data_IF_863707069652
#
_entry.id   IF_863707069652
#
_cell.length_a   1.000
_cell.length_b   1.000
_cell.length_c   1.000
_cell.angle_alpha   90.00
_cell.angle_beta   90.00
_cell.angle_gamma   90.00
#
_symmetry.space_group_name_H-M   'P 1'
#
loop_
_entity.id
_entity.type
_entity.pdbx_description
1 polymer ?
#
# COMPACT_ATOMS: atom_id res chain seq x y z
N UNK A 1 -25.67 -44.88 -55.30
CA UNK A 1 -25.63 -43.17 -54.64
C UNK A 1 -24.52 -43.78 -53.90
N UNK A 2 -23.25 -43.22 -53.86
CA UNK A 2 -22.34 -43.62 -52.52
C UNK A 2 -21.91 -42.18 -51.71
N UNK A 3 -22.57 -42.44 -51.10
CA UNK A 3 -22.08 -40.99 -50.14
C UNK A 3 -20.43 -41.24 -49.30
N UNK A 4 -19.72 -40.20 -50.07
CA UNK A 4 -18.35 -40.28 -49.70
C UNK A 4 -18.52 -38.97 -48.27
N UNK A 5 -18.04 -40.21 -47.18
CA UNK A 5 -17.41 -39.72 -45.72
C UNK A 5 -16.29 -38.77 -45.98
N UNK A 6 -16.68 -36.96 -45.57
CA UNK A 6 -15.23 -36.33 -45.38
C UNK A 6 -14.88 -36.59 -43.90
N UNK A 7 -13.53 -36.73 -44.26
CA UNK A 7 -12.66 -36.87 -42.83
C UNK A 7 -12.69 -35.47 -41.70
N UNK A 8 -12.81 -35.48 -40.46
CA UNK A 8 -12.67 -34.31 -39.55
C UNK A 8 -11.79 -34.03 -39.66
N UNK A 9 -11.04 -32.75 -39.31
CA UNK A 9 -9.94 -32.01 -38.89
C UNK A 9 -9.35 -32.74 -37.44
N UNK A 10 -8.42 -32.37 -37.90
CA UNK A 10 -7.69 -32.81 -36.22
C UNK A 10 -7.81 -32.25 -35.36
N UNK A 11 -8.20 -32.26 -33.85
CA UNK A 11 -8.34 -31.39 -32.91
C UNK A 11 -6.34 -31.41 -32.38
N UNK A 12 -6.59 -29.72 -32.82
CA UNK A 12 -5.28 -29.19 -32.03
C UNK A 12 -5.53 -29.44 -30.74
N UNK A 13 -3.67 -30.50 -30.32
CA UNK A 13 -3.72 -30.52 -28.74
C UNK A 13 -3.24 -28.85 -28.55
N UNK A 14 -4.28 -28.23 -27.77
CA UNK A 14 -3.31 -27.06 -26.97
C UNK A 14 -2.61 -27.60 -25.92
N UNK A 15 -1.28 -27.64 -25.91
CA UNK A 15 -0.25 -28.02 -24.88
C UNK A 15 -0.86 -26.67 -23.56
N UNK A 16 -1.74 -26.79 -22.69
CA UNK A 16 -1.77 -26.09 -21.30
C UNK A 16 -0.09 -26.29 -20.48
N UNK A 17 0.55 -25.59 -21.34
CA UNK A 17 1.89 -25.46 -20.37
C UNK A 17 2.17 -23.81 -20.58
N UNK A 18 1.75 -22.87 -20.10
CA UNK A 18 1.70 -21.96 -19.62
C UNK A 18 1.91 -21.36 -18.49
N UNK A 19 3.09 -21.79 -17.61
CA UNK A 19 2.86 -21.16 -16.48
C UNK A 19 3.53 -20.31 -16.43
N UNK A 20 2.54 -18.82 -15.93
CA UNK A 20 2.80 -17.78 -15.61
C UNK A 20 3.79 -17.74 -14.45
N UNK A 21 4.89 -17.72 -14.86
CA UNK A 21 6.47 -17.25 -13.87
C UNK A 21 5.95 -16.05 -13.65
N UNK A 22 5.28 -16.11 -12.78
CA UNK A 22 5.01 -14.49 -11.88
C UNK A 22 6.57 -14.53 -11.75
N UNK A 23 7.52 -13.17 -11.83
CA UNK A 23 8.96 -13.02 -11.86
C UNK A 23 8.54 -12.85 -10.11
N UNK A 24 9.65 -13.44 -9.64
CA UNK A 24 9.80 -13.39 -8.06
C UNK A 24 10.57 -12.55 -7.81
N UNK A 25 10.07 -11.41 -6.59
CA UNK A 25 10.25 -10.62 -6.87
C UNK A 25 11.41 -10.26 -5.96
N UNK A 26 12.60 -9.45 -7.11
CA UNK A 26 13.95 -9.64 -6.42
C UNK A 26 14.12 -9.38 -5.39
N UNK A 27 14.44 -10.32 -4.26
CA UNK A 27 15.09 -10.10 -3.02
C UNK A 27 15.82 -9.22 -2.74
N UNK A 28 16.21 -7.91 -2.96
CA UNK A 28 16.90 -7.25 -2.49
C UNK A 28 17.78 -7.49 -1.34
N UNK A 29 18.50 -7.69 -1.19
CA UNK A 29 19.70 -8.42 0.02
C UNK A 29 20.19 -7.88 0.74
N UNK A 30 19.59 -6.66 1.12
CA UNK A 30 20.18 -5.58 2.05
C UNK A 30 19.92 -5.70 3.33
N UNK A 31 20.33 -6.57 4.56
CA UNK A 31 19.97 -6.86 5.86
C UNK A 31 19.32 -6.32 6.82
N UNK A 32 19.42 -4.71 6.47
CA UNK A 32 18.45 -3.56 7.17
C UNK A 32 17.07 -3.05 6.54
N UNK A 33 17.02 -3.32 5.34
CA UNK A 33 15.60 -2.93 5.31
C UNK A 33 14.46 -4.17 5.02
N UNK A 34 15.61 -5.46 5.39
CA UNK A 34 14.79 -6.48 6.17
C UNK A 34 13.33 -6.33 7.16
N UNK A 35 13.41 -5.66 8.60
CA UNK A 35 13.14 -5.53 9.80
C UNK A 35 12.25 -4.16 9.50
N UNK A 36 11.94 -3.67 8.29
CA UNK A 36 11.32 -2.26 8.66
C UNK A 36 9.87 -2.49 7.22
N UNK A 37 8.74 -1.86 7.54
CA UNK A 37 7.59 -2.10 6.44
C UNK A 37 6.94 -0.67 6.01
N UNK A 38 7.13 -0.50 4.92
CA UNK A 38 6.07 0.82 4.64
C UNK A 38 4.75 0.51 4.08
N UNK A 39 3.96 0.80 5.11
CA UNK A 39 2.40 0.48 4.87
C UNK A 39 1.52 1.17 4.23
N UNK A 40 0.90 1.32 3.31
CA UNK A 40 -0.16 1.72 2.76
C UNK A 40 -1.74 0.93 3.24
N UNK A 41 -2.43 2.19 3.59
CA UNK A 41 -3.43 1.37 4.82
C UNK A 41 -4.76 2.20 4.01
N UNK A 42 -5.57 1.10 3.56
CA UNK A 42 -6.92 1.45 3.25
C UNK A 42 -8.16 0.73 3.67
N UNK A 43 -9.36 1.54 3.65
CA UNK A 43 -10.46 0.90 3.41
C UNK A 43 -11.39 1.15 2.12
N UNK A 44 -12.65 1.04 2.12
CA UNK A 44 -13.73 2.05 1.48
C UNK A 44 -13.34 3.11 1.05
N UNK A 45 -13.61 3.09 -0.60
CA UNK A 45 -13.61 4.53 -0.86
C UNK A 45 -11.34 5.54 -0.88
N UNK A 46 -10.89 4.44 -0.88
CA UNK A 46 -9.01 5.03 -0.97
C UNK A 46 -9.07 5.33 -1.99
N UNK A 47 -8.11 6.22 -2.19
CA UNK A 47 -7.47 6.93 -3.54
C UNK A 47 -6.84 6.26 -4.11
N UNK A 48 -7.06 5.51 -5.17
CA UNK A 48 -6.04 4.54 -6.10
C UNK A 48 -5.22 4.95 -6.73
N UNK A 49 -5.11 6.28 -7.29
CA UNK A 49 -3.83 6.90 -8.05
C UNK A 49 -2.73 7.06 -7.25
N UNK A 50 -3.19 7.58 -5.44
CA UNK A 50 -2.37 7.60 -4.36
C UNK A 50 -1.41 6.28 -3.85
N UNK A 51 -2.32 5.31 -3.71
CA UNK A 51 -2.02 4.18 -3.48
C UNK A 51 -1.37 3.55 -4.61
N UNK A 52 -1.43 3.40 -5.25
CA UNK A 52 -0.60 2.71 -7.09
C UNK A 52 0.65 3.49 -7.00
N UNK A 53 0.51 4.55 -6.72
CA UNK A 53 2.00 5.58 -6.91
C UNK A 53 2.95 5.34 -6.14
N UNK A 54 2.73 5.52 -4.69
CA UNK A 54 3.23 5.37 -3.73
C UNK A 54 3.90 3.51 -3.38
N UNK A 55 2.94 2.52 -3.76
CA UNK A 55 3.47 1.59 -3.98
C UNK A 55 4.38 0.93 -5.02
N UNK A 56 4.04 1.72 -6.10
CA UNK A 56 4.94 1.72 -7.17
C UNK A 56 6.57 2.23 -6.84
N UNK A 57 6.25 3.23 -6.35
CA UNK A 57 7.60 4.27 -6.31
C UNK A 57 8.27 3.72 -4.74
N UNK A 58 7.88 2.89 -4.14
CA UNK A 58 8.61 2.66 -2.61
C UNK A 58 8.97 1.33 -3.23
N UNK A 59 8.73 0.71 -3.78
CA UNK A 59 9.27 -1.13 -4.51
C UNK A 59 10.07 -0.72 -5.35
N UNK A 60 9.81 0.13 -6.41
CA UNK A 60 11.17 0.97 -7.36
C UNK A 60 11.96 1.03 -6.59
N UNK A 61 12.30 1.56 -5.46
CA UNK A 61 13.75 2.20 -4.62
C UNK A 61 13.70 0.56 -3.15
N UNK A 62 13.28 -0.37 -3.33
CA UNK A 62 13.75 -1.53 -2.73
C UNK A 62 12.92 -1.17 -1.15
N UNK A 63 11.85 -0.47 -0.78
CA UNK A 63 11.20 -0.90 0.78
C UNK A 63 10.27 -1.95 0.40
N UNK A 64 10.36 -2.37 1.24
CA UNK A 64 9.24 -3.62 1.26
C UNK A 64 7.82 -2.82 1.75
N UNK A 65 7.19 -2.87 0.98
CA UNK A 65 5.87 -2.30 0.89
C UNK A 65 4.78 -3.43 1.33
N UNK A 66 4.13 -2.72 2.25
CA UNK A 66 3.06 -3.89 2.98
C UNK A 66 1.37 -3.25 2.17
N UNK A 67 0.71 -3.39 1.58
CA UNK A 67 -0.74 -3.00 1.61
C UNK A 67 -1.62 -3.59 2.70
N UNK A 68 -2.34 -2.44 3.54
CA UNK A 68 -2.99 -3.29 4.17
C UNK A 68 -4.53 -2.32 4.40
N UNK A 69 -5.78 -3.69 4.15
CA UNK A 69 -7.19 -3.39 4.21
C UNK A 69 -7.37 -3.38 5.64
N UNK A 70 -8.10 -2.69 5.50
CA UNK A 70 -9.19 -2.24 7.07
C UNK A 70 -10.34 -3.09 6.97
N UNK A 71 -11.08 -3.34 6.24
CA UNK A 71 -12.40 -4.29 6.09
C UNK A 71 -12.15 -5.71 5.25
N UNK A 72 -11.03 -5.61 5.28
CA UNK A 72 -10.73 -7.03 4.80
C UNK A 72 -9.54 -6.94 3.41
N UNK A 73 -9.52 -8.23 2.87
CA UNK A 73 -8.81 -7.89 1.51
C UNK A 73 -8.52 -7.27 0.43
N UNK A 74 -10.06 -7.21 -0.04
CA UNK A 74 -10.09 -6.32 -0.99
C UNK A 74 -11.95 -5.40 -0.90
N UNK A 75 -11.17 -3.91 -1.00
CA UNK A 75 -11.61 -2.79 -0.84
C UNK A 75 -11.89 -2.10 -2.13
N UNK A 76 -13.28 -1.47 -2.80
CA UNK A 76 -13.54 -0.46 -3.34
C UNK A 76 -12.79 0.45 -3.56
N UNK A 77 -11.72 1.44 -4.47
CA UNK A 77 -11.69 2.81 -4.17
C UNK A 77 -12.90 4.05 -4.82
N UNK A 78 -12.18 4.71 -4.55
CA UNK A 78 -13.18 6.04 -5.07
C UNK A 78 -13.53 6.25 -6.01
N UNK A 79 -13.28 5.75 -7.22
CA UNK A 79 -13.41 5.32 -8.78
C UNK A 79 -13.58 3.87 -9.32
N UNK A 80 -14.07 3.29 -8.83
CA UNK A 80 -14.68 1.71 -8.47
C UNK A 80 -13.53 0.45 -8.82
N UNK A 81 -12.26 1.12 -8.89
CA UNK A 81 -11.22 -0.18 -8.90
C UNK A 81 -11.39 -1.02 -7.33
N UNK A 82 -11.46 -2.71 -7.79
CA UNK A 82 -11.34 -3.16 -6.95
C UNK A 82 -9.22 -3.33 -6.48
N UNK A 83 -8.73 -3.09 -5.70
CA UNK A 83 -7.29 -3.49 -5.08
C UNK A 83 -7.52 -4.54 -4.03
N UNK A 84 -6.32 -5.42 -4.43
CA UNK A 84 -6.20 -6.64 -2.99
C UNK A 84 -5.07 -6.14 -2.25
N UNK A 85 -5.46 -6.45 -0.99
CA UNK A 85 -4.25 -6.10 0.04
C UNK A 85 -3.83 -7.28 0.16
N UNK A 86 -2.44 -7.02 0.53
CA UNK A 86 -1.19 -8.04 1.20
C UNK A 86 -2.11 -8.92 2.79
N UNK A 87 -2.51 -7.56 3.43
CA UNK A 87 -2.61 -7.94 5.03
C UNK A 87 -4.13 -7.75 4.92
N UNK A 88 -4.62 -7.91 6.25
CA UNK A 88 -5.32 -7.33 6.96
C UNK A 88 -5.10 -6.64 8.10
N UNK A 89 -5.88 -6.11 8.23
CA UNK A 89 -5.58 -4.82 9.59
C UNK A 89 -5.44 -5.98 10.98
N UNK A 90 -5.50 -7.04 11.07
CA UNK A 90 -5.06 -7.96 12.14
C UNK A 90 -3.80 -8.00 12.21
N UNK A 91 -3.19 -8.68 11.04
CA UNK A 91 -2.41 -9.09 10.94
C UNK A 91 -1.45 -7.88 10.82
N UNK A 92 -1.45 -6.75 10.34
CA UNK A 92 -0.70 -5.49 9.98
C UNK A 92 0.02 -4.97 11.61
N UNK A 93 -1.38 -5.18 12.58
CA UNK A 93 -0.80 -4.82 14.13
C UNK A 93 0.44 -5.58 14.55
N UNK A 94 0.33 -6.31 14.01
CA UNK A 94 1.55 -7.60 14.62
C UNK A 94 3.24 -7.08 14.49
N UNK A 95 2.89 -5.92 13.32
CA UNK A 95 4.38 -5.72 12.33
C UNK A 95 4.17 -4.19 12.46
N UNK A 96 3.32 -3.79 13.69
CA UNK A 96 3.05 -2.08 13.30
C UNK A 96 4.36 -1.51 14.45
N UNK A 97 5.26 -2.56 14.82
CA UNK A 97 6.74 -1.87 15.68
C UNK A 97 7.84 -1.80 14.61
N UNK A 98 7.26 -2.47 13.69
CA UNK A 98 8.39 -2.43 12.23
C UNK A 98 7.96 -1.67 11.44
N UNK A 99 7.23 -0.57 11.39
CA UNK A 99 6.58 0.30 10.19
C UNK A 99 7.87 1.75 10.09
N UNK A 100 8.23 2.32 9.25
CA UNK A 100 8.88 3.14 9.20
C UNK A 100 8.33 4.04 8.51
N UNK A 101 6.95 4.27 7.88
CA UNK A 101 5.95 4.48 7.35
C UNK A 101 4.87 4.22 7.53
N UNK A 102 3.99 4.97 7.36
CA UNK A 102 2.67 4.52 6.96
C UNK A 102 1.34 5.49 5.88
N UNK A 103 1.14 5.56 4.96
CA UNK A 103 1.14 5.95 3.75
C UNK A 103 -1.31 5.65 3.86
N UNK A 104 -1.68 6.81 4.26
CA UNK A 104 -3.10 6.55 3.99
C UNK A 104 -4.06 7.07 2.83
N UNK A 105 -4.16 6.60 2.01
CA UNK A 105 -4.17 7.07 0.43
C UNK A 105 -6.27 7.35 1.06
N UNK A 106 -6.60 8.88 1.25
CA UNK A 106 -7.56 8.76 1.37
C UNK A 106 -8.03 10.23 1.56
N UNK A 107 -9.24 10.29 1.11
CA UNK A 107 -10.07 11.97 1.96
C UNK A 107 -9.66 12.01 3.02
N UNK A 108 -9.75 14.00 3.95
CA UNK A 108 -9.89 13.10 5.32
C UNK A 108 -11.60 13.26 6.03
N UNK A 109 -12.54 12.81 5.03
CA UNK A 109 -13.61 12.24 5.37
C UNK A 109 -13.78 10.92 5.60
N UNK A 110 -12.66 10.36 4.93
CA UNK A 110 -12.97 8.72 4.48
C UNK A 110 -11.79 8.26 5.85
N UNK A 111 -10.60 9.16 6.22
CA UNK A 111 -10.05 8.91 6.97
C UNK A 111 -10.67 8.99 8.45
N UNK A 112 -11.29 9.77 8.68
CA UNK A 112 -12.22 9.66 10.27
C UNK A 112 -13.29 8.45 10.31
N UNK A 113 -13.86 8.17 9.00
CA UNK A 113 -14.49 7.00 8.62
C UNK A 113 -13.77 5.58 9.25
N UNK A 114 -12.49 5.64 8.63
CA UNK A 114 -11.66 4.93 9.12
C UNK A 114 -11.06 4.40 10.53
N UNK A 115 -11.14 5.75 11.35
CA UNK A 115 -11.03 5.46 12.52
C UNK A 115 -12.43 5.02 13.55
N UNK A 116 -13.38 4.78 12.94
CA UNK A 116 -14.22 4.33 13.47
C UNK A 116 -13.96 3.16 14.15
N UNK A 117 -12.93 2.37 13.54
CA UNK A 117 -11.95 1.07 14.06
C UNK A 117 -11.41 1.52 14.61
N UNK A 118 -11.35 1.16 16.36
CA UNK A 118 -10.14 0.96 17.24
C UNK A 118 -8.91 1.01 16.83
N UNK A 119 -9.48 -0.40 16.27
CA UNK A 119 -7.82 -1.32 16.02
C UNK A 119 -7.18 -0.08 14.68
N UNK A 120 -7.14 0.72 14.23
CA UNK A 120 -6.88 1.58 12.87
C UNK A 120 -6.29 2.71 14.16
N UNK A 121 -6.98 3.21 15.17
CA UNK A 121 -6.27 4.22 16.25
C UNK A 121 -5.20 3.49 17.06
N UNK A 122 -5.22 2.43 17.26
CA UNK A 122 -4.36 1.58 17.99
C UNK A 122 -2.89 1.34 16.72
N UNK A 123 -3.09 0.88 15.99
CA UNK A 123 -2.24 0.93 14.44
C UNK A 123 -1.58 1.73 14.54
N UNK A 124 -2.02 2.84 14.94
CA UNK A 124 -1.40 4.76 14.19
C UNK A 124 -0.78 4.74 15.38
N UNK A 125 -0.92 4.65 16.61
CA UNK A 125 -0.52 4.65 17.86
C UNK A 125 0.94 3.63 17.82
N UNK A 126 1.09 2.60 17.75
CA UNK A 126 2.30 1.97 17.56
C UNK A 126 2.78 2.05 16.44
N UNK A 127 2.56 2.57 15.01
CA UNK A 127 3.47 2.81 14.45
C UNK A 127 4.43 4.17 14.80
N UNK A 128 4.02 5.18 15.43
CA UNK A 128 4.05 6.45 15.93
C UNK A 128 5.28 6.31 16.78
N UNK A 129 4.55 4.87 18.26
CA UNK A 129 5.57 4.94 19.33
C UNK A 129 7.18 4.78 18.28
N UNK A 130 7.05 3.98 17.31
CA UNK A 130 8.25 3.02 16.64
C UNK A 130 8.76 4.55 15.66
N UNK A 131 8.51 5.41 15.79
CA UNK A 131 8.84 6.78 15.41
C UNK A 131 8.41 6.65 13.28
N UNK A 132 7.49 5.64 13.10
CA UNK A 132 6.90 6.01 11.60
C UNK A 132 6.44 7.02 10.97
N UNK A 133 6.85 7.15 9.93
CA UNK A 133 6.06 8.52 9.17
C UNK A 133 4.77 8.37 8.84
N UNK A 134 3.91 9.22 9.62
CA UNK A 134 2.79 9.11 8.74
C UNK A 134 2.01 9.92 7.62
N UNK A 135 1.98 9.49 6.72
CA UNK A 135 1.92 10.61 5.82
C UNK A 135 0.35 10.26 5.11
N UNK A 136 -0.52 12.00 5.00
CA UNK A 136 -2.21 11.47 4.52
C UNK A 136 -2.18 12.75 3.60
N UNK A 137 -3.33 12.72 3.42
CA UNK A 137 -3.17 13.93 1.85
C UNK A 137 -3.27 15.49 2.83
N UNK A 138 -4.27 15.94 3.60
CA UNK A 138 -4.37 17.42 3.90
C UNK A 138 -4.01 17.42 5.95
N UNK A 139 -3.31 18.90 6.15
CA UNK A 139 -3.45 18.95 7.05
C UNK A 139 -4.61 19.08 8.36
N UNK A 140 -6.16 19.15 7.18
CA UNK A 140 -6.91 19.07 7.80
C UNK A 140 -7.89 17.33 8.19
N UNK A 141 -6.94 15.94 7.24
CA UNK A 141 -7.24 14.99 8.00
C UNK A 141 -6.79 14.89 9.09
N UNK A 142 -5.78 15.30 9.65
CA UNK A 142 -5.23 15.40 11.27
C UNK A 142 -5.83 16.32 11.95
N UNK A 143 -6.25 17.03 11.83
CA UNK A 143 -7.10 18.11 12.88
C UNK A 143 -8.27 17.49 12.83
N UNK A 144 -9.12 16.76 12.10
CA UNK A 144 -10.18 15.84 12.41
C UNK A 144 -9.93 14.46 12.71
N UNK A 145 -8.86 13.86 13.03
CA UNK A 145 -8.74 12.55 13.33
C UNK A 145 -7.77 12.42 14.58
N UNK A 146 -7.75 11.43 15.26
CA UNK A 146 -7.07 10.69 16.42
C UNK A 146 -5.63 10.85 16.40
N UNK A 147 -5.35 11.47 15.21
CA UNK A 147 -3.33 11.74 15.15
C UNK A 147 -3.61 13.17 15.57
N UNK A 148 -4.55 14.05 15.59
CA UNK A 148 -4.00 14.77 16.84
C UNK A 148 -3.76 14.89 17.84
N UNK A 149 -4.60 14.26 18.70
CA UNK A 149 -4.58 14.13 19.77
C UNK A 149 -3.27 12.91 20.28
N UNK A 150 -2.25 12.52 19.55
CA UNK A 150 -1.10 11.71 19.88
C UNK A 150 0.11 12.21 20.51
N UNK A 151 0.05 11.72 21.59
CA UNK A 151 1.49 12.20 22.56
C UNK A 151 2.83 11.73 21.76
N UNK A 152 2.82 12.91 20.96
CA UNK A 152 4.40 12.80 20.43
C UNK A 152 4.70 14.06 18.90
N UNK A 153 5.77 14.69 18.58
CA UNK A 153 5.65 16.12 18.09
C UNK A 153 5.06 15.87 16.57
N UNK A 154 4.81 16.82 16.44
CA UNK A 154 3.98 17.02 14.82
C UNK A 154 4.79 16.77 13.43
N UNK A 155 6.11 15.98 13.98
CA UNK A 155 7.54 16.61 13.03
C UNK A 155 7.57 15.36 12.17
N UNK A 156 6.59 14.31 12.38
CA UNK A 156 6.56 12.97 11.63
C UNK A 156 5.21 12.53 11.11
N UNK A 157 4.80 13.70 10.80
CA UNK A 157 3.11 13.87 9.64
C UNK A 157 3.52 14.61 8.67
N UNK A 158 3.57 13.88 7.37
CA UNK A 158 3.93 14.80 6.25
C UNK A 158 2.55 13.95 5.25
N UNK A 159 2.18 15.23 4.48
CA UNK A 159 1.38 15.41 3.46
C UNK A 159 1.78 15.15 2.00
N UNK A 160 1.16 14.50 1.08
CA UNK A 160 1.54 14.21 -0.21
C UNK A 160 0.16 15.17 -0.90
N UNK A 161 0.81 15.64 -1.87
CA UNK A 161 0.43 16.36 -2.97
C UNK A 161 -0.14 15.45 -3.72
N UNK A 162 -1.73 16.44 -4.28
CA UNK A 162 -2.49 16.11 -5.29
C UNK A 162 -1.79 16.32 -6.64
N UNK A 163 -2.69 15.34 -7.39
CA UNK A 163 -2.39 15.91 -9.05
C UNK A 163 -2.34 17.04 -9.50
N UNK A 164 -1.34 17.70 -10.00
CA UNK A 164 -0.29 16.76 -11.27
C UNK A 164 1.17 16.51 -10.29
N UNK A 165 1.19 17.12 -9.36
CA UNK A 165 2.44 17.02 -8.39
C UNK A 165 2.41 15.40 -7.46
N UNK A 166 1.60 14.82 -7.43
CA UNK A 166 1.64 13.81 -6.71
C UNK A 166 2.58 12.32 -6.61
N UNK A 167 3.35 12.45 -8.22
CA UNK A 167 4.28 11.26 -8.43
C UNK A 167 5.83 11.81 -7.39
N UNK A 168 5.86 13.60 -7.72
CA UNK A 168 7.19 14.08 -7.38
C UNK A 168 6.66 14.19 -5.91
N UNK A 169 5.71 14.35 -5.31
CA UNK A 169 5.60 14.32 -3.62
C UNK A 169 6.11 13.10 -3.35
N UNK A 170 5.55 11.91 -4.10
CA UNK A 170 5.62 10.72 -3.35
C UNK A 170 7.29 10.09 -3.67
N UNK A 171 7.95 10.63 -4.69
CA UNK A 171 9.21 10.51 -5.15
C UNK A 171 9.94 11.24 -3.43
N UNK A 172 9.78 12.46 -3.51
CA UNK A 172 10.20 13.45 -2.39
C UNK A 172 10.20 12.75 -0.80
N UNK A 173 8.49 12.36 -0.43
CA UNK A 173 8.51 12.04 0.58
C UNK A 173 9.39 10.55 0.95
N UNK A 174 9.40 9.45 -0.18
CA UNK A 174 10.07 8.26 -0.11
C UNK A 174 11.46 8.55 -0.36
N UNK A 175 12.44 9.48 -0.51
CA UNK A 175 13.60 9.62 -0.88
C UNK A 175 14.17 10.10 0.34
N UNK A 176 13.20 10.83 0.99
CA UNK A 176 13.44 11.66 2.42
C UNK A 176 13.46 10.44 3.76
N UNK A 177 12.75 9.44 3.03
CA UNK A 177 12.52 8.72 4.75
C UNK A 177 13.69 7.66 4.59
N UNK A 178 14.19 7.32 2.67
CA UNK A 178 15.53 6.59 2.45
C UNK A 178 16.63 7.01 3.55
N UNK A 179 16.41 8.42 3.00
CA UNK A 179 18.09 9.44 3.70
C UNK A 179 17.64 9.12 5.98
N UNK A 180 15.98 9.33 5.76
CA UNK A 180 15.96 8.79 7.60
C UNK A 180 16.19 7.29 8.18
N UNK A 181 16.50 6.70 7.33
CA UNK A 181 16.55 5.19 7.70
C UNK A 181 18.20 4.75 7.26
N UNK A 182 18.83 5.73 6.90
CA UNK A 182 20.37 5.58 6.74
C UNK A 182 20.85 4.61 5.73
N UNK A 183 19.79 4.29 4.59
CA UNK A 183 19.81 3.06 3.40
C UNK A 183 20.56 4.23 1.97
N UNK A 184 21.74 4.45 2.27
CA UNK A 184 22.03 4.91 0.89
C UNK A 184 22.12 3.95 0.28
N UNK A 185 21.79 4.13 -0.99
CA UNK A 185 21.63 2.95 -2.64
C UNK A 185 23.03 2.67 -2.80
#
# INVERSE_FOLDING_TARGET
MCLTRQPMPAQSRYRADTEWIYPMPIQSSSPAIRAHYFFILWGDRFDEDVATIFTTEARRVGLCVKIVGVNGYQSPGNHGMILTADLTLGQAMQLADKAVAVIVPCSPATLARLEDDPRVVEFFQQARTNRALLVVSHQEAVARSSLYDLPHPPSRISYYKDYPNLIDSARQLIHGLMAAVGVSG
#
